data_IF_384235370256
#
_entry.id   IF_384235370256
#
_cell.length_a   1.000
_cell.length_b   1.000
_cell.length_c   1.000
_cell.angle_alpha   90.00
_cell.angle_beta   90.00
_cell.angle_gamma   90.00
#
_symmetry.space_group_name_H-M   'P 1'
#
loop_
_entity.id
_entity.type
_entity.pdbx_description
1 polymer ?
#
# COMPACT_ATOMS: atom_id res chain seq x y z
N UNK A 1 7.38 24.40 -14.58
CA UNK A 1 6.94 23.81 -13.19
C UNK A 1 8.17 23.38 -12.29
N UNK A 2 7.88 23.76 -11.73
CA UNK A 2 9.57 23.26 -9.79
C UNK A 2 8.55 22.18 -9.17
N UNK A 3 9.17 21.21 -10.02
CA UNK A 3 8.43 19.93 -8.53
C UNK A 3 9.02 20.08 -7.15
N UNK A 4 8.10 20.07 -6.49
CA UNK A 4 8.47 20.74 -4.70
C UNK A 4 9.11 19.15 -4.85
N UNK A 5 10.00 19.58 -4.26
CA UNK A 5 10.79 18.26 -3.42
C UNK A 5 10.33 17.93 -1.95
N UNK A 6 10.06 16.79 -2.13
CA UNK A 6 9.20 15.52 -1.23
C UNK A 6 9.71 15.86 -0.14
N UNK A 7 9.53 16.54 1.34
CA UNK A 7 10.24 16.92 2.32
C UNK A 7 10.45 15.75 3.05
N UNK A 8 10.12 14.61 2.70
CA UNK A 8 10.48 12.95 3.27
C UNK A 8 11.75 12.77 2.72
N UNK A 9 13.10 12.61 3.39
CA UNK A 9 14.49 11.93 3.87
C UNK A 9 14.09 10.54 2.90
N UNK A 10 15.37 9.83 1.78
CA UNK A 10 14.88 8.76 1.48
C UNK A 10 14.85 7.46 2.43
N UNK A 11 15.06 7.84 3.59
CA UNK A 11 14.36 6.75 4.61
C UNK A 11 13.01 6.70 5.19
N UNK A 12 12.91 7.60 5.13
CA UNK A 12 11.08 7.92 5.48
C UNK A 12 10.48 7.40 4.60
N UNK A 13 10.93 7.71 3.17
CA UNK A 13 10.83 7.37 1.67
C UNK A 13 10.16 5.67 1.75
N UNK A 14 11.55 5.13 2.01
CA UNK A 14 11.33 3.86 2.02
C UNK A 14 10.49 3.33 3.08
N UNK A 15 10.65 3.73 3.99
CA UNK A 15 9.30 3.46 5.08
C UNK A 15 7.76 2.90 4.61
N UNK A 16 7.92 3.70 3.63
CA UNK A 16 5.97 3.40 3.04
C UNK A 16 6.08 2.56 2.31
N UNK A 17 7.09 2.04 1.89
CA UNK A 17 6.64 0.78 1.47
C UNK A 17 7.15 -0.20 2.07
N UNK A 18 6.77 -0.35 2.84
CA UNK A 18 7.25 -2.05 3.99
C UNK A 18 6.38 -3.37 3.26
N UNK A 19 7.35 -4.28 3.44
CA UNK A 19 6.58 -5.82 3.46
C UNK A 19 5.79 -5.85 4.18
N UNK A 20 6.11 -5.24 4.83
CA UNK A 20 4.43 -5.69 6.38
C UNK A 20 3.37 -4.85 6.68
N UNK A 21 2.77 -4.57 5.55
CA UNK A 21 1.87 -3.37 5.58
C UNK A 21 1.11 -3.82 4.65
N UNK A 22 -0.31 -2.95 4.61
CA UNK A 22 -1.38 -3.12 3.82
C UNK A 22 -1.89 -1.91 3.96
N UNK A 23 -2.37 -1.77 2.73
CA UNK A 23 -3.80 -0.02 2.40
C UNK A 23 -5.12 -0.66 2.77
N UNK A 24 -5.88 -0.07 2.96
CA UNK A 24 -7.07 -0.24 3.09
C UNK A 24 -8.01 1.32 3.10
N UNK A 25 -9.18 1.28 2.56
CA UNK A 25 -10.09 2.34 2.65
C UNK A 25 -10.82 1.85 3.44
N UNK A 26 -11.84 2.63 4.50
CA UNK A 26 -12.82 2.55 5.35
C UNK A 26 -13.28 3.84 5.37
N UNK A 27 -14.64 3.76 5.22
CA UNK A 27 -16.08 5.10 5.12
C UNK A 27 -15.41 6.24 4.68
N UNK A 28 -14.87 6.50 3.67
CA UNK A 28 -14.60 7.65 3.09
C UNK A 28 -13.08 8.04 3.44
N UNK A 29 -12.08 7.25 4.03
CA UNK A 29 -10.73 7.37 4.22
C UNK A 29 -9.92 6.66 4.10
N UNK A 30 -8.43 6.74 3.60
CA UNK A 30 -7.31 5.91 3.27
C UNK A 30 -6.44 5.48 4.42
N UNK A 31 -6.20 4.73 4.87
CA UNK A 31 -5.66 4.18 5.65
C UNK A 31 -4.19 3.30 5.44
N UNK A 32 -3.16 2.98 6.24
CA UNK A 32 -2.02 2.06 6.45
C UNK A 32 -2.19 1.22 7.27
N UNK A 33 -2.21 -0.36 7.59
CA UNK A 33 -2.26 -0.94 8.52
C UNK A 33 -0.51 -1.68 8.26
N UNK A 34 0.30 -1.58 9.01
CA UNK A 34 1.30 -2.43 9.21
C UNK A 34 1.65 -2.64 11.03
N UNK A 35 2.82 -4.12 10.34
CA UNK A 35 3.43 -4.67 11.75
C UNK A 35 4.52 -4.05 12.10
N UNK A 36 4.66 -3.51 13.34
CA UNK A 36 5.60 -2.89 13.90
C UNK A 36 5.95 -3.36 15.34
N UNK A 37 7.10 -3.46 15.92
CA UNK A 37 7.02 -3.64 17.40
C UNK A 37 6.26 -4.47 18.15
N UNK A 38 5.93 -5.51 17.52
CA UNK A 38 4.64 -6.61 17.60
C UNK A 38 3.47 -6.21 17.68
N UNK A 39 2.77 -5.04 17.28
CA UNK A 39 1.94 -4.58 17.05
C UNK A 39 1.35 -3.97 15.65
N UNK A 40 0.07 -4.20 15.61
CA UNK A 40 -0.66 -3.49 14.57
C UNK A 40 -0.49 -2.15 14.78
N UNK A 41 -0.15 -1.64 13.42
CA UNK A 41 -0.74 0.32 13.62
C UNK A 41 -0.95 0.50 12.56
N UNK A 42 -1.92 1.57 12.35
CA UNK A 42 -2.82 2.13 11.89
C UNK A 42 -2.55 3.69 11.54
N UNK A 43 -2.12 4.29 10.03
CA UNK A 43 -1.89 5.61 9.81
C UNK A 43 -2.85 5.89 8.84
N UNK A 44 -3.30 6.89 9.18
CA UNK A 44 -4.28 7.58 7.57
C UNK A 44 -3.52 8.51 6.57
N UNK A 45 -4.17 8.06 5.43
CA UNK A 45 -3.30 8.30 4.33
C UNK A 45 -3.70 9.12 3.63
N UNK A 46 -3.76 10.73 3.28
CA UNK A 46 -4.27 12.00 2.68
C UNK A 46 -3.78 11.81 1.02
N UNK A 47 -3.38 10.50 0.47
CA UNK A 47 -2.73 10.51 -0.94
C UNK A 47 -2.35 9.43 -1.38
N UNK A 48 -2.47 8.37 -2.52
CA UNK A 48 -2.20 6.83 -2.55
C UNK A 48 -2.12 6.83 -4.37
N UNK A 49 -1.01 6.71 -4.48
CA UNK A 49 -0.86 6.80 -5.99
C UNK A 49 -0.83 5.24 -7.20
N UNK A 50 -1.29 5.25 -7.47
CA UNK A 50 -1.56 4.00 -8.04
C UNK A 50 -0.91 3.81 -9.83
N UNK A 51 0.79 3.55 -10.09
CA UNK A 51 1.61 3.95 -10.99
C UNK A 51 0.85 3.05 -12.13
N UNK A 52 0.50 3.23 -13.24
CA UNK A 52 0.18 2.48 -14.74
C UNK A 52 -0.34 1.26 -14.75
N UNK A 53 -1.05 0.60 -13.38
CA UNK A 53 -1.89 -0.55 -13.07
C UNK A 53 -2.90 -0.54 -13.55
N UNK A 54 -4.22 -1.75 -13.92
CA UNK A 54 -4.97 -2.07 -13.74
C UNK A 54 -5.64 -2.30 -12.47
N UNK A 55 -6.33 -1.85 -11.38
CA UNK A 55 -6.62 -2.18 -10.43
C UNK A 55 -8.36 -3.08 -10.57
N UNK A 56 -8.58 -4.35 -10.25
CA UNK A 56 -9.57 -5.23 -10.82
C UNK A 56 -10.40 -5.12 -9.04
N UNK A 57 -11.39 -4.47 -9.60
CA UNK A 57 -12.53 -4.39 -8.74
C UNK A 57 -13.31 -5.62 -8.30
N UNK A 58 -13.22 -6.38 -6.88
CA UNK A 58 -13.58 -7.88 -6.68
C UNK A 58 -14.52 -7.40 -6.01
N UNK A 59 -15.61 -6.82 -5.68
CA UNK A 59 -17.20 -6.60 -5.22
C UNK A 59 -17.84 -5.59 -5.93
N UNK A 60 -19.16 -4.96 -5.52
CA UNK A 60 -20.21 -4.92 -5.97
C UNK A 60 -20.11 -3.18 -5.60
N UNK A 61 -20.02 -3.51 -4.09
CA UNK A 61 -20.48 -2.11 -3.60
C UNK A 61 -19.70 -2.20 -2.27
N UNK A 62 -18.74 -1.10 -1.54
CA UNK A 62 -18.29 -1.76 0.09
C UNK A 62 -17.55 -0.34 0.48
N UNK A 63 -18.01 -0.01 1.53
CA UNK A 63 -17.59 0.89 2.69
C UNK A 63 -16.47 0.78 3.13
N UNK A 64 -15.69 -0.43 3.17
CA UNK A 64 -14.58 -1.21 3.63
C UNK A 64 -13.79 -2.06 2.82
N UNK A 65 -12.92 -1.72 2.41
CA UNK A 65 -11.93 -2.70 1.29
C UNK A 65 -10.37 -2.54 1.52
N UNK A 66 -10.26 -3.70 1.06
CA UNK A 66 -8.71 -3.48 0.63
C UNK A 66 -8.16 -3.44 -0.10
N UNK A 67 -6.86 -2.48 -0.50
CA UNK A 67 -6.26 -2.23 -1.33
C UNK A 67 -5.05 -3.01 -1.79
N UNK A 68 -5.06 -4.05 -2.64
CA UNK A 68 -4.25 -4.95 -2.82
C UNK A 68 -2.96 -4.84 -4.15
N UNK A 69 -2.32 -5.48 -3.93
CA UNK A 69 -1.34 -5.01 -5.19
C UNK A 69 -1.99 -4.83 -6.93
N UNK A 70 -2.96 -5.78 -7.31
CA UNK A 70 -3.99 -5.94 -8.02
C UNK A 70 -4.95 -5.91 -8.49
N UNK A 71 -5.85 -5.15 -7.22
CA UNK A 71 -7.09 -4.66 -7.46
C UNK A 71 -7.84 -4.16 -5.45
N UNK A 72 -9.29 -4.32 -5.46
CA UNK A 72 -9.62 -4.24 -4.40
C UNK A 72 -10.63 -5.05 -4.07
N UNK A 73 -10.43 -5.27 -2.66
CA UNK A 73 -11.00 -6.46 -2.12
C UNK A 73 -11.90 -6.16 -0.77
N UNK A 74 -13.22 -6.71 -0.96
CA UNK A 74 -14.32 -6.20 0.36
C UNK A 74 -13.61 -6.86 1.85
N UNK A 75 -13.72 -5.96 2.68
CA UNK A 75 -13.47 -6.61 3.71
C UNK A 75 -14.09 -6.51 5.07
N UNK A 76 -14.00 -6.86 6.26
CA UNK A 76 -14.99 -6.46 7.28
C UNK A 76 -14.75 -5.20 7.61
N UNK A 77 -15.41 -4.15 8.36
CA UNK A 77 -15.76 -2.93 8.39
C UNK A 77 -14.72 -2.87 9.66
N UNK A 78 -13.58 -1.96 10.14
CA UNK A 78 -12.64 -1.75 11.15
C UNK A 78 -11.52 -2.09 11.07
N UNK A 79 -10.90 -1.46 12.36
CA UNK A 79 -9.30 -1.88 12.79
C UNK A 79 -8.92 -3.23 13.00
N UNK A 80 -9.67 -3.79 12.03
CA UNK A 80 -8.96 -5.47 12.83
C UNK A 80 -8.33 -6.43 11.83
N UNK A 81 -7.68 -5.42 10.85
CA UNK A 81 -6.48 -6.38 10.05
C UNK A 81 -5.52 -7.00 10.67
N UNK A 82 -5.65 -8.01 10.07
CA UNK A 82 -4.51 -9.34 10.85
C UNK A 82 -3.21 -9.77 9.78
N UNK A 83 -2.47 -10.14 10.40
CA UNK A 83 -0.72 -10.63 9.89
C UNK A 83 -1.10 -11.19 8.36
N UNK A 84 -2.32 -12.18 8.28
CA UNK A 84 -2.74 -12.82 7.37
C UNK A 84 -3.57 -12.11 5.77
N UNK A 85 -3.56 -10.95 6.36
CA UNK A 85 -4.56 -10.38 5.17
C UNK A 85 -3.26 -9.45 4.38
N UNK A 86 -2.11 -9.07 5.28
CA UNK A 86 -0.90 -8.56 4.91
C UNK A 86 -0.07 -8.97 4.37
N UNK A 87 -0.34 -10.29 4.33
CA UNK A 87 0.67 -11.06 3.76
C UNK A 87 0.09 -11.39 2.12
N UNK A 88 -1.38 -11.55 2.56
CA UNK A 88 -2.38 -12.32 1.14
C UNK A 88 -2.67 -10.66 0.31
N UNK A 89 -2.85 -9.55 0.82
CA UNK A 89 -2.96 -8.35 -0.45
C UNK A 89 -1.78 -7.32 -0.06
N UNK A 90 -0.93 -7.62 0.20
CA UNK A 90 0.42 -7.30 0.40
C UNK A 90 1.01 -7.13 -0.89
N UNK A 91 1.52 -6.65 -1.80
CA UNK A 91 2.03 -6.76 -3.63
C UNK A 91 3.34 -7.24 -3.23
N UNK A 92 4.42 -7.04 -1.85
CA UNK A 92 5.48 -7.61 -1.53
C UNK A 92 6.17 -8.48 -2.60
N UNK A 93 7.11 -7.98 -3.80
CA UNK A 93 7.73 -9.57 -4.30
C UNK A 93 8.91 -9.08 -4.19
N UNK A 94 10.24 -9.97 -3.74
CA UNK A 94 11.57 -9.36 -3.86
C UNK A 94 12.23 -9.41 -5.15
N UNK A 95 11.61 -10.30 -6.12
CA UNK A 95 11.85 -10.35 -7.74
C UNK A 95 11.17 -9.04 -8.40
N UNK A 96 9.89 -8.61 -7.83
CA UNK A 96 9.32 -7.56 -8.33
C UNK A 96 9.97 -6.00 -7.78
N UNK A 97 10.38 -5.93 -6.68
CA UNK A 97 11.73 -5.15 -6.59
C UNK A 97 12.77 -4.63 -7.35
N UNK A 98 13.19 -6.14 -7.45
CA UNK A 98 14.35 -6.52 -8.15
C UNK A 98 14.37 -6.02 -9.65
N UNK A 99 13.57 -6.37 -10.35
CA UNK A 99 12.99 -5.88 -11.66
C UNK A 99 12.34 -4.65 -11.47
N UNK A 100 11.88 -3.96 -10.82
CA UNK A 100 11.93 -1.92 -10.29
C UNK A 100 12.88 -1.21 -10.62
N UNK A 101 14.09 -2.01 -9.74
CA UNK A 101 14.94 -1.36 -9.73
C UNK A 101 15.91 -1.11 -10.71
N UNK A 102 16.03 -2.93 -11.70
CA UNK A 102 17.00 -2.70 -12.76
C UNK A 102 16.66 -2.14 -14.11
N UNK A 103 14.86 -1.88 -13.89
CA UNK A 103 14.42 -0.98 -15.00
C UNK A 103 14.43 0.75 -14.54
N UNK A 104 14.88 0.63 -13.75
CA UNK A 104 15.34 2.49 -13.30
C UNK A 104 16.68 2.82 -13.27
N UNK A 105 17.42 1.88 -13.17
CA UNK A 105 18.73 1.93 -13.97
C UNK A 105 19.16 1.70 -14.91
N UNK A 106 18.21 0.92 -16.35
CA UNK A 106 18.26 1.16 -17.23
C UNK A 106 18.23 2.23 -18.14
N UNK A 107 17.23 3.25 -17.60
CA UNK A 107 16.56 5.06 -17.71
C UNK A 107 17.45 5.78 -17.14
N UNK A 108 18.10 5.91 -16.79
CA UNK A 108 19.35 6.82 -16.25
C UNK A 108 20.95 6.13 -17.11
#
# INVERSE_FOLDING_TARGET
MRRTKSYLRGREKKKLNSPRQVLFYEKGRVYRAYFASGKMNYEELAYLHFPKRQMRQNFCQSESYFIGKDGFYAKEPGFNVTMGEIKRYNGFSLLGEARVKLAYWTFI
#
